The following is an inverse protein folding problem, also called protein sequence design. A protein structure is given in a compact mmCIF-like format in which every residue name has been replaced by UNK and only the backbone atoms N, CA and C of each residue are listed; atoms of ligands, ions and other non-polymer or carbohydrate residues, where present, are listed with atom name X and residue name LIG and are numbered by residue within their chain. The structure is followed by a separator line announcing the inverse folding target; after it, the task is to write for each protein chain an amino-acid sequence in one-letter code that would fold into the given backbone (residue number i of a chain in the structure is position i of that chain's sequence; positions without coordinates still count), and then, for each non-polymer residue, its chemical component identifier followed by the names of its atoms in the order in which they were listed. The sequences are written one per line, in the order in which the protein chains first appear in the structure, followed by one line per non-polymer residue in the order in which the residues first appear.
data_IF_289283706793
#
_entry.id   IF_289283706793
#
_cell.length_a   1.000
_cell.length_b   1.000
_cell.length_c   1.000
_cell.angle_alpha   90.00
_cell.angle_beta   90.00
_cell.angle_gamma   90.00
#
_symmetry.space_group_name_H-M   'P 1'
#
loop_
_entity.id
_entity.type
_entity.pdbx_description
1 polymer ?
#
# COMPACT_ATOMS: atom_id res chain seq x y z
N UNK A 1 -13.04 31.92 4.52
CA UNK A 1 -12.46 30.74 4.62
C UNK A 1 -11.41 31.01 5.82
N UNK A 2 -11.17 30.62 7.14
CA UNK A 2 -10.25 30.73 8.51
C UNK A 2 -9.34 29.41 7.34
N UNK A 3 -7.85 30.18 7.03
CA UNK A 3 -7.33 28.94 6.94
C UNK A 3 -6.65 27.95 8.49
N UNK A 4 -7.41 26.77 8.65
CA UNK A 4 -7.15 25.80 9.39
C UNK A 4 -5.33 25.91 9.12
N UNK A 5 -4.74 26.52 10.39
CA UNK A 5 -3.33 26.01 10.63
C UNK A 5 -2.92 24.65 11.22
N UNK A 6 -3.33 24.29 10.28
CA UNK A 6 -2.37 22.50 10.15
C UNK A 6 -0.77 22.89 11.06
N UNK A 7 -1.02 22.37 12.05
CA UNK A 7 0.41 22.14 12.99
C UNK A 7 1.28 21.30 12.50
N UNK A 8 0.52 20.00 12.05
CA UNK A 8 1.53 18.77 11.73
C UNK A 8 1.49 18.46 10.08
N UNK A 9 2.56 17.33 10.09
CA UNK A 9 2.85 17.34 8.36
C UNK A 9 1.62 17.02 7.88
N UNK A 10 2.14 15.98 6.71
CA UNK A 10 1.11 15.75 5.69
C UNK A 10 1.90 13.82 4.95
N UNK A 11 1.02 13.39 4.12
CA UNK A 11 1.69 12.12 3.57
C UNK A 11 0.59 11.82 2.61
N UNK A 12 0.71 11.66 1.60
CA UNK A 12 -0.13 11.14 0.40
C UNK A 12 0.38 10.39 -0.60
N UNK A 13 -0.28 9.51 -1.74
CA UNK A 13 0.39 8.32 -2.30
C UNK A 13 -0.35 8.77 -3.36
N UNK A 14 0.73 8.42 -4.71
CA UNK A 14 0.07 7.95 -6.15
C UNK A 14 0.63 6.79 -6.37
N UNK A 15 -0.13 5.91 -7.44
CA UNK A 15 -0.10 5.03 -8.00
C UNK A 15 -0.25 4.75 -9.37
N UNK A 16 0.45 4.21 -9.92
CA UNK A 16 0.23 4.25 -11.23
C UNK A 16 1.00 2.71 -11.90
N UNK A 17 0.50 1.66 -12.85
CA UNK A 17 1.20 0.76 -13.44
C UNK A 17 1.95 1.49 -14.89
N UNK A 18 2.83 1.18 -15.19
CA UNK A 18 3.58 1.55 -16.70
C UNK A 18 2.64 0.65 -17.66
N UNK A 19 3.10 1.25 -19.09
CA UNK A 19 2.09 0.56 -20.17
C UNK A 19 2.59 -0.46 -20.19
N UNK A 20 4.15 -0.65 -20.17
CA UNK A 20 4.68 -2.32 -20.71
C UNK A 20 4.97 -2.91 -19.20
N UNK A 21 4.13 -2.56 -17.73
CA UNK A 21 4.30 -3.34 -16.83
C UNK A 21 3.60 -4.86 -16.89
N UNK A 22 2.83 -5.15 -17.62
CA UNK A 22 1.69 -6.20 -18.11
C UNK A 22 2.13 -6.44 -19.37
N UNK A 23 1.71 -7.61 -19.63
CA UNK A 23 2.44 -8.61 -20.94
C UNK A 23 1.49 -7.90 -21.70
N UNK A 24 0.00 -7.46 -22.01
CA UNK A 24 -0.81 -6.96 -22.62
C UNK A 24 -0.38 -5.36 -21.90
N UNK A 25 -0.48 -4.46 -23.12
CA UNK A 25 -0.24 -3.07 -22.93
C UNK A 25 -1.30 -2.31 -22.53
N UNK A 26 -0.98 -1.79 -20.82
CA UNK A 26 -2.09 -1.28 -20.69
C UNK A 26 -2.25 0.33 -21.03
N UNK A 27 -3.20 1.37 -21.21
CA UNK A 27 -3.50 2.00 -21.37
C UNK A 27 -2.97 3.21 -20.02
N UNK A 28 -2.38 4.23 -20.57
CA UNK A 28 -2.04 5.35 -18.97
C UNK A 28 -3.23 5.69 -18.86
N UNK A 29 -4.03 6.26 -17.55
CA UNK A 29 -5.19 7.03 -17.12
C UNK A 29 -4.98 7.89 -17.81
N UNK A 30 -4.02 9.27 -17.78
CA UNK A 30 -4.03 10.54 -18.38
C UNK A 30 -4.46 10.12 -19.86
N UNK A 31 -4.26 9.15 -21.12
CA UNK A 31 -5.17 9.11 -22.21
C UNK A 31 -7.08 8.38 -22.47
N UNK A 32 -6.80 8.15 -21.22
CA UNK A 32 -9.05 8.12 -20.75
C UNK A 32 -9.28 9.10 -20.08
N UNK A 33 -8.27 10.05 -19.78
CA UNK A 33 -9.43 11.31 -18.98
C UNK A 33 -9.66 11.31 -17.73
N UNK A 34 -9.28 10.27 -16.98
CA UNK A 34 -9.43 10.00 -15.68
C UNK A 34 -8.80 8.63 -14.85
N UNK A 35 -8.33 8.95 -13.72
CA UNK A 35 -7.72 7.97 -12.99
C UNK A 35 -8.64 6.88 -12.70
N UNK A 36 -8.33 5.53 -12.88
CA UNK A 36 -8.83 4.53 -13.16
C UNK A 36 -9.28 4.21 -11.90
N UNK A 37 -10.38 3.60 -11.14
CA UNK A 37 -11.32 3.36 -9.66
C UNK A 37 -10.28 2.47 -8.79
N UNK A 38 -9.72 1.51 -10.05
CA UNK A 38 -8.12 0.56 -8.99
C UNK A 38 -7.22 1.77 -8.62
N UNK A 39 -6.72 2.34 -9.69
CA UNK A 39 -5.78 2.93 -8.50
C UNK A 39 -5.92 4.26 -7.92
N UNK A 40 -7.22 4.85 -7.77
CA UNK A 40 -7.30 5.72 -6.81
C UNK A 40 -7.74 4.93 -5.38
N UNK A 41 -8.45 3.64 -5.62
CA UNK A 41 -8.60 2.72 -4.35
C UNK A 41 -7.11 2.43 -3.89
N UNK A 42 -6.12 1.81 -4.59
CA UNK A 42 -4.63 1.73 -4.12
C UNK A 42 -3.70 3.13 -3.59
N UNK A 43 -3.89 4.43 -4.22
CA UNK A 43 -3.36 5.52 -3.78
C UNK A 43 -3.65 5.94 -2.40
N UNK A 44 -5.26 5.31 -1.90
CA UNK A 44 -6.00 5.78 -0.55
C UNK A 44 -5.23 4.83 0.13
N UNK A 45 -5.20 3.41 -0.07
CA UNK A 45 -5.00 2.17 0.66
C UNK A 45 -3.41 2.91 1.45
N UNK A 46 -2.31 2.84 0.04
CA UNK A 46 -1.07 3.32 0.55
C UNK A 46 -1.14 4.67 1.69
N UNK A 47 -2.11 5.59 1.28
CA UNK A 47 -1.79 6.93 1.83
C UNK A 47 -2.48 6.61 2.87
N UNK A 48 -3.15 5.84 3.32
CA UNK A 48 -3.80 5.66 4.77
C UNK A 48 -3.23 4.34 5.50
N UNK A 49 -2.37 3.33 4.85
CA UNK A 49 -1.46 2.83 5.49
C UNK A 49 -0.25 3.64 6.44
N UNK A 50 0.74 4.37 5.66
CA UNK A 50 1.31 5.45 5.93
C UNK A 50 1.53 6.34 6.83
N UNK A 51 0.04 6.88 7.04
CA UNK A 51 -0.58 7.51 7.83
C UNK A 51 -0.43 7.10 9.32
N UNK A 52 -1.17 5.75 9.01
CA UNK A 52 -1.36 4.79 10.34
C UNK A 52 0.47 4.36 10.99
N UNK A 53 1.49 4.95 10.59
CA UNK A 53 2.83 4.70 10.75
C UNK A 53 3.62 5.46 11.02
N UNK A 54 2.85 6.96 10.84
CA UNK A 54 3.83 8.53 11.00
C UNK A 54 3.22 8.94 12.12
N UNK A 55 3.85 9.40 12.85
CA UNK A 55 3.53 11.06 13.55
C UNK A 55 3.82 12.15 12.68
N UNK A 56 2.59 12.56 12.66
CA UNK A 56 2.50 13.49 11.48
C UNK A 56 2.97 14.78 12.44
N UNK A 57 2.73 15.02 13.47
CA UNK A 57 3.68 16.06 14.24
C UNK A 57 4.64 16.53 14.44
N UNK A 58 5.39 15.03 14.38
CA UNK A 58 6.77 14.82 14.53
C UNK A 58 7.61 15.43 12.93
N UNK A 59 6.62 15.07 12.07
CA UNK A 59 6.77 15.40 10.53
C UNK A 59 7.16 17.41 10.11
N UNK A 60 6.08 17.44 11.47
CA UNK A 60 6.32 19.05 11.31
C UNK A 60 6.03 19.35 10.22
N UNK A 61 6.05 20.67 9.56
CA UNK A 61 5.13 21.81 8.66
C UNK A 61 5.54 21.24 6.68
N UNK A 62 6.07 19.69 6.78
CA UNK A 62 6.20 19.08 5.68
C UNK A 62 4.99 18.42 5.04
N UNK A 63 5.16 18.12 3.60
CA UNK A 63 4.64 17.15 2.65
C UNK A 63 5.62 16.05 2.50
N UNK A 64 4.89 14.88 2.40
CA UNK A 64 5.69 13.81 1.74
C UNK A 64 4.61 13.08 0.70
N UNK A 65 5.44 13.12 -0.52
CA UNK A 65 4.92 12.92 -1.93
C UNK A 65 5.51 11.38 -1.93
N UNK A 66 4.25 10.04 -2.31
CA UNK A 66 4.96 8.99 -2.32
C UNK A 66 4.63 8.58 -3.94
N UNK A 67 5.54 8.47 -4.68
CA UNK A 67 4.79 7.93 -6.25
C UNK A 67 5.28 6.36 -6.03
N UNK A 68 4.39 5.54 -6.90
CA UNK A 68 4.36 4.39 -6.80
C UNK A 68 4.29 4.04 -8.12
N UNK A 69 5.19 3.96 -8.92
CA UNK A 69 5.27 2.86 -10.38
C UNK A 69 5.49 1.68 -10.54
N UNK A 70 4.69 1.17 -11.03
CA UNK A 70 4.51 -0.08 -11.07
C UNK A 70 5.42 -0.61 -12.50
N UNK A 71 7.03 -1.55 -12.55
CA UNK A 71 7.85 -1.48 -13.51
C UNK A 71 7.06 -2.66 -14.22
N UNK A 72 7.13 -3.88 -13.43
CA UNK A 72 6.75 -5.18 -13.76
C UNK A 72 5.58 -5.87 -12.92
N UNK A 73 4.17 -5.98 -13.54
CA UNK A 73 3.33 -6.27 -12.52
C UNK A 73 3.47 -8.00 -12.96
N UNK A 74 2.59 -8.52 -11.29
CA UNK A 74 2.87 -9.88 -10.95
C UNK A 74 1.69 -10.13 -10.22
N UNK A 75 1.02 -10.79 -9.48
CA UNK A 75 0.34 -10.78 -8.08
C UNK A 75 0.52 -9.95 -7.19
N UNK A 76 0.33 -9.32 -6.21
CA UNK A 76 0.45 -8.58 -5.43
C UNK A 76 0.87 -7.18 -5.33
N UNK A 77 0.54 -6.82 -6.70
CA UNK A 77 0.87 -5.33 -7.10
C UNK A 77 0.86 -4.34 -5.70
N UNK A 78 -0.37 -3.84 -5.06
CA UNK A 78 -0.98 -3.08 -3.82
C UNK A 78 -0.16 -3.46 -2.96
N UNK A 79 -0.02 -4.62 -2.56
CA UNK A 79 0.83 -4.79 -1.42
C UNK A 79 2.22 -4.75 -1.22
N UNK A 80 2.94 -5.01 -2.87
CA UNK A 80 4.06 -4.34 -2.96
C UNK A 80 4.69 -3.15 -3.29
N UNK A 81 3.22 -2.30 -3.37
CA UNK A 81 3.50 -0.67 -3.55
C UNK A 81 3.36 -0.35 -2.14
N UNK A 82 2.68 -0.87 -1.20
CA UNK A 82 2.54 -0.16 -0.04
C UNK A 82 3.99 -0.50 1.05
N UNK A 83 4.72 -1.50 1.03
CA UNK A 83 6.01 -2.27 1.24
C UNK A 83 7.04 -1.45 0.25
N UNK A 84 6.64 -0.98 -0.58
CA UNK A 84 8.09 -0.36 -1.06
C UNK A 84 7.88 1.33 -0.69
N UNK A 85 6.41 1.87 -0.95
CA UNK A 85 6.05 3.16 0.29
C UNK A 85 6.78 3.30 1.68
N UNK A 86 6.61 2.68 2.75
CA UNK A 86 7.43 2.60 3.65
C UNK A 86 9.17 2.54 3.32
N UNK A 87 9.27 1.83 2.40
CA UNK A 87 11.01 1.82 2.54
C UNK A 87 11.62 3.33 1.70
N UNK A 88 10.72 3.80 1.40
CA UNK A 88 11.27 5.16 0.51
C UNK A 88 10.79 6.24 1.68
N UNK A 89 10.01 5.82 1.90
CA UNK A 89 9.05 7.01 3.29
C UNK A 89 10.16 7.05 4.32
N UNK A 90 10.82 5.75 5.00
CA UNK A 90 12.14 5.14 5.55
C UNK A 90 13.42 6.37 4.97
N UNK A 91 13.59 6.20 4.03
CA UNK A 91 14.65 6.82 3.19
C UNK A 91 14.87 8.03 3.52
N UNK A 92 13.33 8.78 3.42
CA UNK A 92 13.29 10.36 3.32
C UNK A 92 13.06 10.59 4.46
N UNK A 93 12.90 10.18 5.70
CA UNK A 93 13.11 10.36 6.96
C UNK A 93 14.61 10.49 7.50
N UNK A 94 15.12 9.39 6.98
CA UNK A 94 16.81 8.97 7.45
C UNK A 94 17.45 10.24 6.90
N UNK A 95 17.22 10.64 5.28
CA UNK A 95 17.71 11.80 5.02
C UNK A 95 17.34 13.15 5.50
N UNK A 96 16.33 13.37 6.24
CA UNK A 96 15.74 14.90 6.87
C UNK A 96 16.53 15.00 7.96
N UNK A 97 16.63 13.71 9.19
CA UNK A 97 17.23 13.61 10.38
C UNK A 97 18.77 13.63 9.79
N UNK A 98 19.70 13.03 8.91
CA UNK A 98 20.81 13.87 8.62
C UNK A 98 21.01 14.75 8.15
N UNK A 99 20.54 15.76 7.88
CA UNK A 99 20.52 17.02 7.45
C UNK A 99 19.90 18.39 8.39
N UNK A 100 19.70 17.50 9.68
CA UNK A 100 19.32 18.02 11.13
C UNK A 100 17.83 19.00 11.09
N UNK A 101 16.63 19.01 9.83
CA UNK A 101 15.71 19.06 9.59
C UNK A 101 14.67 18.69 10.36
N UNK A 102 14.71 17.55 11.26
CA UNK A 102 14.05 16.85 11.78
C UNK A 102 14.84 16.53 12.98
N UNK A 103 14.53 16.25 14.25
CA UNK A 103 15.26 15.93 15.82
C UNK A 103 14.94 14.46 16.30
N UNK A 104 14.06 14.10 15.91
CA UNK A 104 14.00 12.45 16.06
C UNK A 104 12.76 12.15 14.48
N UNK A 105 12.70 10.85 14.69
CA UNK A 105 11.84 10.44 13.51
C UNK A 105 10.13 9.97 13.76
N UNK A 106 9.75 10.69 12.70
CA UNK A 106 8.30 10.39 12.99
C UNK A 106 7.70 9.28 12.94
N UNK A 107 8.53 7.97 12.19
CA UNK A 107 8.14 6.48 11.65
C UNK A 107 8.25 6.32 13.11
N UNK A 108 6.63 5.58 13.71
CA UNK A 108 5.94 4.60 14.92
C UNK A 108 6.61 3.66 14.71
N UNK A 109 6.29 2.67 13.80
CA UNK A 109 6.41 1.25 13.24
C UNK A 109 6.79 0.83 11.71
N UNK A 110 7.33 -0.19 11.45
CA UNK A 110 7.42 -0.56 10.33
C UNK A 110 6.00 -1.21 9.61
N UNK A 111 6.30 -1.24 8.91
CA UNK A 111 4.89 -1.89 7.47
C UNK A 111 5.09 -2.28 6.61
N UNK A 112 4.73 -3.75 6.68
CA UNK A 112 4.83 -4.35 5.14
C UNK A 112 3.38 -5.04 4.98
N UNK A 113 2.68 -5.01 3.19
CA UNK A 113 1.81 -5.84 3.17
C UNK A 113 2.39 -6.81 2.15
N UNK A 114 1.16 -8.12 2.24
CA UNK A 114 1.03 -9.21 1.70
C UNK A 114 0.04 -9.57 0.83
N UNK A 115 0.23 -10.29 -0.26
CA UNK A 115 -1.23 -10.88 -0.43
C UNK A 115 -1.12 -12.54 -0.35
N UNK A 116 -2.60 -13.48 0.28
CA UNK A 116 -2.76 -14.19 0.43
C UNK A 116 -4.04 -14.70 0.04
N UNK A 117 -4.26 -16.30 -0.20
CA UNK A 117 -4.84 -16.68 -1.26
C UNK A 117 -5.66 -18.04 -0.53
N UNK A 118 -6.43 -18.74 -0.74
CA UNK A 118 -6.64 -20.23 -1.15
C UNK A 118 -6.91 -20.15 -2.50
N UNK A 119 -6.41 -21.33 -2.83
CA UNK A 119 -6.20 -22.52 -4.08
C UNK A 119 -5.92 -23.79 -4.21
N UNK A 120 -7.42 -24.04 -4.92
CA UNK A 120 -7.44 -25.50 -4.66
C UNK A 120 -7.60 -25.97 -3.47
N UNK A 121 -8.09 -24.73 -2.11
CA UNK A 121 -8.34 -25.58 -0.61
C UNK A 121 -6.84 -25.55 0.26
N UNK A 122 -5.84 -25.09 -0.86
CA UNK A 122 -4.18 -24.68 -0.18
C UNK A 122 -4.21 -23.37 0.45
N UNK A 123 -4.05 -22.93 1.16
CA UNK A 123 -3.50 -21.43 1.86
C UNK A 123 -2.26 -21.10 1.32
N UNK A 124 -2.34 -19.85 0.45
CA UNK A 124 -1.26 -19.44 -0.21
C UNK A 124 -0.84 -18.28 0.42
N UNK A 125 0.81 -17.89 0.13
CA UNK A 125 1.58 -16.60 0.55
C UNK A 125 2.29 -15.80 -0.04
N UNK A 126 2.35 -14.37 -0.84
CA UNK A 126 3.09 -13.54 -1.70
C UNK A 126 2.57 -14.49 -3.16
N UNK A 127 1.26 -14.68 -3.91
CA UNK A 127 0.42 -15.04 -4.53
C UNK A 127 1.18 -14.30 -6.22
N UNK A 128 1.58 -15.03 -6.53
CA UNK A 128 1.85 -14.90 -7.97
C UNK A 128 1.05 -14.85 -9.10
N UNK A 129 0.47 -13.98 -10.07
CA UNK A 129 -0.25 -13.79 -11.17
C UNK A 129 -1.28 -14.98 -11.44
N UNK A 130 -0.22 -16.39 -11.51
CA UNK A 130 -1.10 -17.52 -12.01
C UNK A 130 -2.09 -18.11 -11.05
N UNK A 131 -1.90 -18.05 -9.76
CA UNK A 131 -2.08 -18.11 -8.26
C UNK A 131 -3.75 -17.22 -7.79
N UNK A 132 -2.90 -15.99 -8.09
CA UNK A 132 -4.09 -14.91 -7.97
C UNK A 132 -5.33 -14.76 -8.77
N UNK A 133 -4.80 -15.02 -10.11
CA UNK A 133 -6.02 -15.68 -11.13
C UNK A 133 -7.03 -16.55 -11.42
N UNK A 134 -6.43 -17.35 -9.97
CA UNK A 134 -7.08 -18.88 -9.89
C UNK A 134 -7.45 -18.85 -8.78
N UNK A 135 -7.31 -18.56 -7.76
CA UNK A 135 -8.01 -18.39 -5.89
C UNK A 135 -9.51 -18.37 -5.93
N UNK A 136 -9.66 -19.27 -5.02
CA UNK A 136 -11.31 -19.37 -4.72
C UNK A 136 -11.25 -17.78 -3.73
N UNK A 137 -10.31 -17.23 -3.37
CA UNK A 137 -10.37 -16.51 -2.27
C UNK A 137 -8.62 -15.91 -2.21
N UNK A 138 -8.82 -13.91 -2.72
CA UNK A 138 -7.91 -13.18 -2.77
C UNK A 138 -7.91 -12.40 -1.06
N UNK A 139 -6.96 -11.85 -0.89
CA UNK A 139 -6.74 -10.99 0.91
C UNK A 139 -5.65 -10.23 0.47
N UNK A 140 -5.57 -9.30 0.84
CA UNK A 140 -4.45 -8.18 0.88
C UNK A 140 -4.55 -8.00 2.40
N UNK A 141 -3.11 -8.07 3.24
CA UNK A 141 -3.11 -7.95 4.54
C UNK A 141 -1.96 -7.19 4.80
N UNK A 142 -2.37 -5.91 5.39
CA UNK A 142 -1.41 -5.18 6.05
C UNK A 142 -0.74 -5.31 7.42
N UNK A 143 0.57 -5.39 7.98
CA UNK A 143 0.93 -5.50 9.35
C UNK A 143 1.96 -4.76 9.73
N UNK A 144 1.94 -3.98 10.99
CA UNK A 144 3.14 -3.32 11.47
C UNK A 144 3.93 -4.74 11.92
N UNK A 145 5.51 -4.08 12.07
CA UNK A 145 6.53 -5.76 12.77
C UNK A 145 5.94 -5.75 14.30
N UNK A 146 5.03 -4.91 14.83
CA UNK A 146 4.33 -5.42 16.02
C UNK A 146 3.37 -6.62 16.15
N UNK A 147 2.92 -7.04 15.00
CA UNK A 147 2.18 -7.76 14.76
C UNK A 147 0.68 -7.37 14.82
N UNK A 148 0.53 -6.07 14.69
CA UNK A 148 -0.80 -5.45 14.38
C UNK A 148 -1.51 -4.92 13.23
N UNK A 149 -2.88 -5.67 12.46
CA UNK A 149 -2.63 -5.29 11.79
C UNK A 149 -3.82 -3.76 11.28
N UNK A 150 -2.86 -3.29 10.21
CA UNK A 150 -3.21 -1.74 9.82
C UNK A 150 -4.18 -1.81 9.00
N UNK A 151 -4.60 -2.79 7.80
CA UNK A 151 -5.84 -3.30 7.06
C UNK A 151 -5.82 -4.62 6.77
N UNK A 152 -7.25 -4.96 6.53
CA UNK A 152 -7.26 -6.66 5.92
C UNK A 152 -8.05 -6.22 4.71
N UNK A 153 -8.04 -7.03 3.59
CA UNK A 153 -8.79 -6.56 2.63
C UNK A 153 -9.07 -8.09 2.33
N UNK A 154 -10.34 -8.81 2.20
CA UNK A 154 -10.76 -10.04 0.92
C UNK A 154 -12.01 -9.86 0.12
N UNK A 155 -11.51 -11.00 -0.39
CA UNK A 155 -12.38 -10.97 -1.69
C UNK A 155 -12.58 -12.41 -2.01
N UNK A 156 -14.14 -12.76 -1.99
CA UNK A 156 -14.42 -14.73 -2.11
C UNK A 156 -15.25 -14.41 -3.62
N UNK A 157 -14.18 -15.34 -4.74
CA UNK A 157 -14.83 -15.39 -5.99
C UNK A 157 -15.72 -16.87 -6.00
N UNK A 158 -17.25 -16.81 -6.22
CA UNK A 158 -17.87 -18.20 -5.96
C UNK A 158 -18.48 -18.37 -4.63
N UNK A 159 -17.71 -18.41 -3.46
CA UNK A 159 -18.75 -18.92 -2.57
C UNK A 159 -18.36 -17.97 -1.23
N UNK A 160 -18.85 -17.82 -0.34
CA UNK A 160 -18.46 -16.98 0.59
C UNK A 160 -17.52 -17.39 1.13
N UNK A 161 -16.78 -16.29 2.11
CA UNK A 161 -15.55 -16.75 3.00
C UNK A 161 -16.61 -17.61 4.10
N UNK A 162 -15.57 -18.54 5.20
CA UNK A 162 -16.06 -18.81 6.37
C UNK A 162 -15.24 -18.16 7.26
N UNK A 163 -15.73 -17.94 8.57
CA UNK A 163 -15.04 -17.39 9.93
C UNK A 163 -13.61 -17.92 9.62
N UNK A 164 -13.82 -19.18 9.54
CA UNK A 164 -12.38 -20.08 10.04
C UNK A 164 -11.28 -19.78 9.35
N UNK A 165 -11.56 -19.15 7.82
CA UNK A 165 -10.69 -18.91 6.75
C UNK A 165 -10.26 -17.50 6.77
N UNK A 166 -11.01 -16.30 7.49
CA UNK A 166 -10.61 -14.93 7.98
C UNK A 166 -9.40 -15.11 9.40
N UNK A 167 -9.51 -16.39 9.57
CA UNK A 167 -8.69 -16.24 11.04
C UNK A 167 -7.20 -17.17 10.70
N UNK A 168 -6.27 -16.32 10.16
CA UNK A 168 -5.22 -16.37 10.17
C UNK A 168 -4.29 -17.07 11.40
N UNK A 169 -3.52 -17.34 11.58
CA UNK A 169 -2.83 -18.11 12.78
C UNK A 169 -1.80 -16.78 12.85
#
# INVERSE_FOLDING_TARGET
MKEQKVTGGWITAEYSMLPYSTLQRKARDITKGKIDGRSQEIQRLIGRTMRATLDLEKLGPRTICVDCDVLQADGGTRTAAITGAFVAAQDAVNGLLKAGKITESPITAAVAAISVGIVQGTPLLDLEYTEDSACDTDMNVVMTGAGHFVEVQGTAEGAPLSRKCAAFP
#
